data_IF_997477622385
#
_entry.id   IF_997477622385
#
_cell.length_a   1.000
_cell.length_b   1.000
_cell.length_c   1.000
_cell.angle_alpha   90.00
_cell.angle_beta   90.00
_cell.angle_gamma   90.00
#
_symmetry.space_group_name_H-M   'P 1'
#
loop_
_entity.id
_entity.type
_entity.pdbx_description
1 polymer ?
#
# COMPACT_ATOMS: atom_id res chain seq x y z
N UNK A 1 -18.54 -5.88 -17.93
CA UNK A 1 -18.09 -5.63 -18.11
C UNK A 1 -17.83 -5.20 -17.85
N UNK A 2 -18.02 -5.95 -17.71
CA UNK A 2 -17.50 -5.38 -16.92
C UNK A 2 -16.76 -5.27 -16.81
N UNK A 3 -17.19 -5.59 -16.32
CA UNK A 3 -15.77 -5.32 -16.05
C UNK A 3 -15.98 -4.30 -15.04
N UNK A 4 -16.36 -5.00 -15.17
CA UNK A 4 -15.96 -4.15 -14.44
C UNK A 4 -15.89 -3.63 -13.64
N UNK A 5 -16.27 -3.50 -13.82
CA UNK A 5 -15.60 -3.45 -13.19
C UNK A 5 -15.51 -3.05 -12.54
N UNK A 6 -15.75 -3.11 -12.24
CA UNK A 6 -15.10 -3.35 -11.67
C UNK A 6 -14.52 -2.19 -11.95
N UNK A 7 -15.47 -2.30 -12.00
CA UNK A 7 -13.96 -1.87 -12.55
C UNK A 7 -14.58 -1.29 -12.03
N UNK A 8 -14.74 -1.41 -12.61
CA UNK A 8 -14.73 -0.77 -12.63
C UNK A 8 -13.87 -0.40 -12.33
N UNK A 9 -13.54 -1.54 -12.20
CA UNK A 9 -12.80 -0.92 -11.53
C UNK A 9 -12.58 -1.03 -11.80
N UNK A 10 -12.59 -0.78 -12.61
CA UNK A 10 -11.97 -1.28 -12.90
C UNK A 10 -11.89 -1.67 -13.57
N UNK A 11 -12.29 -1.97 -14.89
CA UNK A 11 -11.69 -2.05 -15.25
C UNK A 11 -11.55 -1.87 -15.73
N UNK A 12 -11.21 -2.41 -15.90
CA UNK A 12 -10.43 -2.16 -15.99
C UNK A 12 -9.65 -2.26 -15.67
N UNK A 13 -9.75 -2.29 -15.30
CA UNK A 13 -8.91 -1.96 -14.95
C UNK A 13 -8.24 -2.66 -14.88
N UNK A 14 -8.58 -3.68 -14.92
CA UNK A 14 -7.59 -3.82 -14.57
C UNK A 14 -7.24 -4.30 -14.82
N UNK A 15 -7.78 -4.04 -14.69
CA UNK A 15 -6.40 -4.81 -15.06
C UNK A 15 -5.98 -4.48 -15.18
N UNK A 16 -5.99 -4.92 -15.11
CA UNK A 16 -5.05 -5.11 -15.33
C UNK A 16 -4.74 -4.05 -15.34
N UNK A 17 -4.72 -3.74 -15.32
CA UNK A 17 -3.87 -2.73 -15.61
C UNK A 17 -2.74 -3.56 -16.11
N UNK A 18 -3.21 -3.22 -15.88
CA UNK A 18 -2.05 -3.39 -16.06
C UNK A 18 -0.83 -4.48 -15.49
N UNK A 19 -1.53 -4.92 -15.14
CA UNK A 19 -0.84 -6.18 -14.75
C UNK A 19 -0.44 -6.87 -16.03
N UNK A 20 1.28 -7.49 -15.83
CA UNK A 20 1.29 -7.93 -16.79
C UNK A 20 2.01 -6.83 -18.37
N UNK A 21 1.07 -6.26 -19.13
CA UNK A 21 1.68 -5.23 -19.82
C UNK A 21 2.09 -5.85 -20.95
N UNK A 22 2.39 -6.54 -21.00
CA UNK A 22 2.45 -7.67 -22.34
C UNK A 22 1.53 -8.25 -23.17
N UNK A 23 1.36 -7.87 -24.78
CA UNK A 23 -0.07 -7.52 -25.48
C UNK A 23 -0.20 -9.04 -25.76
N UNK A 24 1.10 -9.90 -25.46
CA UNK A 24 0.86 -11.12 -25.85
C UNK A 24 0.28 -12.22 -24.28
N UNK A 25 0.27 -11.63 -23.28
CA UNK A 25 -0.05 -12.25 -21.83
C UNK A 25 -1.39 -12.49 -21.40
N UNK A 26 -2.48 -13.30 -21.47
CA UNK A 26 -3.06 -13.67 -21.09
C UNK A 26 -4.17 -12.67 -20.28
N UNK A 27 -5.42 -12.00 -21.02
CA UNK A 27 -6.34 -11.67 -19.67
C UNK A 27 -6.85 -12.44 -18.43
N UNK A 28 -6.60 -11.30 -16.79
CA UNK A 28 -7.02 -12.39 -15.87
C UNK A 28 -8.58 -13.02 -16.33
N UNK A 29 -8.81 -13.72 -15.83
CA UNK A 29 -10.54 -14.70 -15.86
C UNK A 29 -11.02 -13.70 -15.01
N UNK A 30 -12.38 -13.47 -14.69
CA UNK A 30 -13.46 -12.44 -13.68
C UNK A 30 -12.87 -13.26 -12.28
N UNK A 31 -12.88 -14.54 -11.93
CA UNK A 31 -12.27 -15.13 -10.97
C UNK A 31 -11.09 -14.73 -10.32
N UNK A 32 -9.99 -14.82 -11.45
CA UNK A 32 -9.32 -14.13 -10.77
C UNK A 32 -8.67 -12.72 -10.65
N UNK A 33 -9.90 -11.90 -11.37
CA UNK A 33 -9.74 -10.54 -10.94
C UNK A 33 -10.74 -10.31 -9.40
N UNK A 34 -11.69 -10.82 -9.23
CA UNK A 34 -12.43 -11.33 -8.28
C UNK A 34 -11.54 -11.85 -6.82
N UNK A 35 -10.56 -12.71 -6.97
CA UNK A 35 -9.87 -13.16 -6.12
C UNK A 35 -8.76 -11.94 -5.54
N UNK A 36 -8.71 -11.31 -6.34
CA UNK A 36 -7.27 -10.16 -6.51
C UNK A 36 -7.95 -8.73 -5.61
N UNK A 37 -9.26 -8.68 -5.95
CA UNK A 37 -9.79 -7.68 -5.16
C UNK A 37 -10.44 -8.15 -3.77
N UNK A 38 -10.59 -9.52 -3.80
CA UNK A 38 -10.53 -9.89 -2.36
C UNK A 38 -9.56 -9.81 -1.42
N UNK A 39 -8.24 -9.85 -2.14
CA UNK A 39 -6.98 -9.64 -1.29
C UNK A 39 -6.72 -8.34 -0.87
N UNK A 40 -7.26 -7.26 -1.59
CA UNK A 40 -6.82 -5.67 -1.51
C UNK A 40 -8.02 -5.32 -0.44
N UNK A 41 -9.19 -6.17 -0.28
CA UNK A 41 -10.50 -5.95 0.70
C UNK A 41 -9.65 -5.89 2.18
N UNK A 42 -9.17 -7.40 1.78
CA UNK A 42 -8.67 -7.82 3.22
C UNK A 42 -7.71 -6.70 3.57
N UNK A 43 -6.51 -6.42 2.91
CA UNK A 43 -5.45 -5.39 3.38
C UNK A 43 -6.32 -3.87 3.86
N UNK A 44 -7.17 -3.73 3.28
CA UNK A 44 -8.06 -2.68 4.12
C UNK A 44 -9.18 -2.82 5.17
N UNK A 45 -9.41 -3.79 5.48
CA UNK A 45 -9.73 -4.45 6.77
C UNK A 45 -8.75 -4.76 7.56
N UNK A 46 -7.51 -4.61 7.39
CA UNK A 46 -6.99 -5.32 8.33
C UNK A 46 -6.54 -6.71 8.46
N UNK A 47 -6.97 -7.57 7.72
CA UNK A 47 -6.94 -9.51 8.48
C UNK A 47 -5.74 -9.87 7.79
N UNK A 48 -5.18 -10.24 9.01
CA UNK A 48 -4.41 -11.26 9.13
C UNK A 48 -4.43 -12.22 8.07
N UNK A 49 -5.07 -12.84 7.54
CA UNK A 49 -5.13 -13.47 7.08
C UNK A 49 -4.70 -13.41 5.30
N UNK A 50 -4.44 -12.48 5.30
CA UNK A 50 -3.89 -11.49 4.20
C UNK A 50 -2.30 -12.36 4.15
N UNK A 51 -1.94 -12.37 4.83
CA UNK A 51 -0.43 -13.25 5.16
C UNK A 51 -0.61 -14.38 4.98
N UNK A 52 -1.14 -15.43 4.96
CA UNK A 52 -1.49 -16.41 4.41
C UNK A 52 -1.39 -16.65 3.01
N UNK A 53 -1.97 -15.97 2.20
CA UNK A 53 -2.12 -16.10 0.89
C UNK A 53 -0.19 -15.37 0.54
N UNK A 54 0.17 -14.78 0.83
CA UNK A 54 1.59 -14.16 0.63
C UNK A 54 2.52 -15.22 0.63
N UNK A 55 2.29 -15.99 2.15
CA UNK A 55 3.00 -16.58 2.01
C UNK A 55 2.85 -17.98 1.08
N UNK A 56 1.98 -18.24 0.74
CA UNK A 56 1.63 -19.53 -0.62
C UNK A 56 1.89 -18.90 -1.97
N UNK A 57 2.27 -17.74 -1.82
CA UNK A 57 3.38 -17.29 -3.42
C UNK A 57 2.67 -16.11 -3.60
N UNK A 58 1.61 -15.25 -2.97
CA UNK A 58 1.12 -13.77 -3.80
C UNK A 58 2.09 -13.38 -3.44
N UNK A 59 2.73 -12.27 -4.30
CA UNK A 59 3.72 -11.28 -4.25
C UNK A 59 3.17 -9.48 -3.22
N UNK A 60 3.99 -9.91 -2.29
CA UNK A 60 3.77 -8.70 -1.13
C UNK A 60 3.42 -7.58 -1.78
N UNK A 61 3.95 -6.97 -3.12
CA UNK A 61 3.98 -5.85 -3.44
C UNK A 61 3.36 -5.43 -4.34
N UNK A 62 2.07 -6.40 -4.53
CA UNK A 62 0.82 -5.93 -5.46
C UNK A 62 -0.03 -4.88 -5.53
N UNK A 63 -0.14 -4.12 -6.71
CA UNK A 63 -0.83 -3.07 -6.34
C UNK A 63 -1.97 -2.71 -6.89
N UNK A 64 -2.61 -2.04 -6.68
CA UNK A 64 -4.32 -2.23 -7.50
C UNK A 64 -3.81 -0.88 -8.73
N UNK A 65 -5.53 -0.34 -9.47
CA UNK A 65 -5.01 0.59 -10.40
C UNK A 65 -4.72 1.60 -10.11
N UNK A 66 -4.72 2.37 -8.46
CA UNK A 66 -4.21 3.23 -8.30
C UNK A 66 -2.93 3.26 -7.20
N UNK A 67 -2.63 2.17 -7.60
CA UNK A 67 -0.69 1.77 -7.26
C UNK A 67 -1.00 1.82 -5.80
N UNK A 68 -1.85 1.57 -5.31
CA UNK A 68 -2.06 1.21 -3.80
C UNK A 68 -1.31 -0.23 -3.79
N UNK A 69 -0.50 -0.33 -2.87
CA UNK A 69 0.19 -1.43 -2.73
C UNK A 69 -0.81 -2.28 -1.04
N UNK A 70 -1.07 -3.17 -0.01
CA UNK A 70 -1.13 -4.00 0.47
C UNK A 70 -0.81 -3.34 1.66
N UNK A 71 0.59 -2.82 1.85
CA UNK A 71 0.82 -1.63 2.74
C UNK A 71 0.54 -0.78 2.86
N UNK A 72 -0.19 0.14 1.48
CA UNK A 72 -0.51 1.24 1.84
C UNK A 72 -1.69 1.81 2.13
N UNK A 73 -2.51 0.39 1.80
CA UNK A 73 -3.81 0.36 2.29
C UNK A 73 -3.94 0.07 3.63
N UNK A 74 -3.24 -0.84 4.14
CA UNK A 74 -3.14 -1.32 5.88
C UNK A 74 -2.37 0.18 6.19
N UNK A 75 -1.37 0.71 6.13
CA UNK A 75 -1.25 2.00 6.34
C UNK A 75 -2.41 3.03 6.45
N UNK A 76 -2.72 3.41 5.77
CA UNK A 76 -4.21 4.19 5.30
C UNK A 76 -5.26 4.22 6.42
N UNK A 77 -5.65 2.62 6.36
CA UNK A 77 -6.59 2.47 6.98
C UNK A 77 -6.07 2.23 8.85
N UNK A 78 -4.89 2.28 8.76
CA UNK A 78 -4.35 2.15 10.46
C UNK A 78 -4.06 0.88 10.91
N UNK A 79 -4.10 -0.39 10.36
CA UNK A 79 -4.02 -1.94 10.50
C UNK A 79 -2.29 -2.40 11.24
N UNK A 80 -2.10 -1.68 12.51
CA UNK A 80 -1.05 -1.87 12.63
C UNK A 80 -0.13 -3.39 12.28
N UNK A 81 -0.94 -4.22 13.08
CA UNK A 81 -0.73 -5.83 13.03
C UNK A 81 -0.52 -6.02 11.75
N UNK A 82 -1.21 -5.84 10.84
CA UNK A 82 -0.91 -6.30 9.43
C UNK A 82 0.09 -5.33 8.87
N UNK A 83 -0.10 -3.97 9.16
CA UNK A 83 1.64 -3.63 8.90
C UNK A 83 3.00 -4.14 9.23
N UNK A 84 2.77 -4.82 10.48
CA UNK A 84 4.30 -5.17 10.88
C UNK A 84 3.92 -6.76 9.77
N UNK A 85 3.34 -7.31 9.62
CA UNK A 85 3.09 -8.68 9.49
C UNK A 85 3.33 -8.41 8.09
N UNK A 86 2.91 -7.65 6.91
CA UNK A 86 3.82 -7.48 5.86
C UNK A 86 5.01 -7.07 5.31
N UNK A 87 5.85 -6.03 6.29
CA UNK A 87 6.97 -5.72 6.27
C UNK A 87 7.55 -7.27 6.45
N UNK A 88 7.11 -7.91 7.61
CA UNK A 88 8.08 -9.21 7.91
C UNK A 88 8.24 -9.88 6.72
N UNK A 89 7.25 -9.97 5.78
CA UNK A 89 7.20 -10.67 4.66
C UNK A 89 7.53 -10.14 3.60
N UNK A 90 8.23 -9.00 3.62
CA UNK A 90 8.95 -8.40 2.53
C UNK A 90 8.40 -7.38 1.74
N UNK A 91 7.56 -6.56 2.37
CA UNK A 91 6.84 -6.03 1.38
C UNK A 91 8.29 -4.74 1.45
N UNK A 92 7.54 -4.08 0.49
CA UNK A 92 8.36 -2.87 0.25
C UNK A 92 7.87 -1.76 0.73
N UNK A 93 8.54 -1.24 1.68
CA UNK A 93 8.14 0.02 2.53
C UNK A 93 7.97 1.34 1.36
N UNK A 94 8.90 1.01 0.96
CA UNK A 94 9.07 2.41 0.01
C UNK A 94 8.35 2.39 -1.40
N UNK A 95 7.64 1.45 -1.51
CA UNK A 95 7.22 1.54 -3.04
C UNK A 95 5.96 3.01 -2.81
N UNK A 96 5.94 3.50 -3.96
CA UNK A 96 4.62 4.46 -4.06
C UNK A 96 3.40 4.67 -4.84
N UNK A 97 2.41 4.75 -4.15
CA UNK A 97 0.74 4.70 -4.95
C UNK A 97 1.23 5.67 -6.93
N UNK A 98 0.20 5.98 -7.54
CA UNK A 98 0.07 7.01 -8.49
C UNK A 98 0.39 8.54 -7.70
N UNK A 99 -0.24 8.49 -6.95
CA UNK A 99 0.06 10.03 -6.23
C UNK A 99 1.06 10.19 -5.44
N UNK A 100 2.04 8.81 -5.92
CA UNK A 100 3.62 9.44 -5.24
C UNK A 100 3.64 9.10 -3.50
N UNK A 101 2.43 8.26 -3.03
CA UNK A 101 2.11 8.39 -1.72
C UNK A 101 3.11 7.15 -1.28
N UNK A 102 4.25 6.96 0.11
CA UNK A 102 4.40 6.09 0.56
C UNK A 102 3.40 5.86 1.64
N UNK A 103 3.37 4.34 2.57
CA UNK A 103 2.82 4.05 3.75
C UNK A 103 3.37 4.98 4.41
N UNK A 104 4.68 5.35 4.46
CA UNK A 104 4.77 6.36 5.53
C UNK A 104 3.82 7.44 5.23
N UNK A 105 3.85 7.74 4.82
CA UNK A 105 2.91 9.78 4.38
C UNK A 105 2.02 9.20 5.06
N UNK A 106 1.20 8.02 4.54
CA UNK A 106 -0.52 7.32 5.04
C UNK A 106 -0.30 7.37 6.54
N UNK A 107 0.71 6.67 7.10
CA UNK A 107 0.82 7.10 8.55
C UNK A 107 0.76 8.74 8.57
N UNK A 108 1.58 9.29 8.37
CA UNK A 108 1.85 10.64 8.86
C UNK A 108 0.15 11.29 8.86
N UNK A 109 -0.50 11.50 7.71
CA UNK A 109 -1.26 11.37 7.39
C UNK A 109 -2.88 11.77 8.46
N UNK A 110 -2.25 10.15 8.70
CA UNK A 110 -3.45 9.93 9.82
C UNK A 110 -3.03 10.51 11.53
N UNK A 111 -1.36 10.60 11.55
CA UNK A 111 -1.13 11.45 12.97
C UNK A 111 -1.09 10.17 13.54
N UNK A 112 -0.33 8.84 13.01
CA UNK A 112 -0.47 7.58 14.16
C UNK A 112 1.25 7.50 14.19
N UNK A 113 1.41 7.35 15.39
CA UNK A 113 2.93 8.06 16.04
C UNK A 113 3.13 6.50 15.92
N UNK A 114 2.50 5.32 15.83
CA UNK A 114 3.06 3.78 16.24
C UNK A 114 3.39 3.24 15.00
N UNK A 115 2.56 3.81 13.69
CA UNK A 115 2.79 3.54 12.58
C UNK A 115 4.18 3.63 11.87
N UNK A 116 4.16 5.38 12.21
CA UNK A 116 5.55 5.81 11.63
C UNK A 116 6.44 5.45 12.15
N UNK A 117 6.69 4.84 13.44
CA UNK A 117 7.80 4.38 14.11
C UNK A 117 8.02 2.96 13.61
N UNK A 118 7.38 2.32 13.57
CA UNK A 118 7.75 1.05 13.31
C UNK A 118 7.71 1.32 11.43
N UNK A 119 7.27 2.16 10.37
CA UNK A 119 7.90 1.89 9.41
C UNK A 119 9.23 3.03 9.43
N UNK A 120 9.45 3.97 9.93
CA UNK A 120 10.66 3.89 10.23
C UNK A 120 11.92 3.41 10.36
N UNK A 121 11.32 2.36 11.57
CA UNK A 121 12.36 0.92 11.95
C UNK A 121 12.85 0.21 10.61
N UNK A 122 11.58 -0.20 9.63
CA UNK A 122 11.37 -1.06 8.57
C UNK A 122 12.49 -0.22 7.46
N UNK A 123 13.14 0.61 7.41
CA UNK A 123 13.59 1.49 6.47
C UNK A 123 12.64 2.58 5.39
N UNK A 124 11.72 2.99 6.07
CA UNK A 124 10.93 3.90 5.38
C UNK A 124 11.77 5.43 4.84
N UNK A 125 11.85 6.04 4.28
CA UNK A 125 12.54 6.98 3.37
C UNK A 125 11.41 7.96 3.49
N UNK A 126 11.35 9.28 4.42
CA UNK A 126 10.79 10.40 4.96
C UNK A 126 10.69 11.37 3.69
N UNK A 127 11.60 11.52 2.75
CA UNK A 127 11.26 12.15 1.78
C UNK A 127 11.01 11.77 0.57
N UNK A 128 11.01 10.45 0.47
CA UNK A 128 10.71 9.60 -0.54
C UNK A 128 8.83 10.28 -0.91
N UNK A 129 9.09 10.72 -2.56
CA UNK A 129 8.58 11.20 -3.45
C UNK A 129 7.43 12.50 -3.70
N UNK A 130 6.98 12.99 -4.42
CA UNK A 130 6.16 14.21 -4.37
C UNK A 130 5.55 14.64 -2.93
N UNK A 131 4.43 13.27 -2.66
CA UNK A 131 4.10 13.82 -1.32
C UNK A 131 4.59 12.93 -0.13
N UNK A 132 5.63 13.20 0.43
CA UNK A 132 6.41 12.52 1.27
C UNK A 132 6.09 13.01 2.19
N UNK A 133 6.38 12.49 3.69
CA UNK A 133 5.97 11.95 4.70
C UNK A 133 6.53 13.47 5.63
N UNK A 134 7.54 13.96 5.34
CA UNK A 134 8.17 15.61 5.92
C UNK A 134 6.97 16.25 5.08
N UNK A 135 6.94 17.11 4.18
CA UNK A 135 6.02 17.28 3.48
C UNK A 135 4.35 17.92 4.23
N UNK A 136 4.06 16.24 4.18
CA UNK A 136 2.82 16.07 4.49
C UNK A 136 2.84 16.82 6.41
N UNK A 137 3.85 16.13 7.04
CA UNK A 137 3.52 16.55 8.75
C UNK A 137 3.79 17.97 8.84
N UNK A 138 4.50 18.75 8.11
CA UNK A 138 4.98 19.98 7.69
C UNK A 138 3.47 20.65 7.69
N UNK A 139 2.59 20.07 6.67
CA UNK A 139 1.49 20.58 6.26
C UNK A 139 -0.10 20.84 7.36
N UNK A 140 0.29 19.54 8.12
CA UNK A 140 -0.39 19.66 8.94
C UNK A 140 -0.59 19.76 10.34
N UNK A 141 1.16 20.21 10.89
CA UNK A 141 1.90 21.10 12.10
C UNK A 141 2.33 20.11 13.24
N UNK A 142 2.45 18.73 12.41
CA UNK A 142 2.33 17.85 13.15
C UNK A 142 4.25 17.82 13.89
N UNK A 143 4.44 18.49 14.85
CA UNK A 143 5.63 18.60 15.42
C UNK A 143 6.34 17.35 15.59
N UNK A 144 5.49 16.42 16.29
CA UNK A 144 6.25 15.73 16.96
C UNK A 144 6.45 14.72 16.39
N UNK A 145 5.37 14.06 15.16
CA UNK A 145 5.97 12.81 13.93
C UNK A 145 6.97 13.81 13.10
N UNK A 146 6.89 14.99 12.70
CA UNK A 146 8.47 15.67 12.07
C UNK A 146 9.76 15.21 13.13
N UNK A 147 9.79 15.82 14.25
CA UNK A 147 11.16 14.84 15.18
C UNK A 147 11.19 13.82 14.84
N UNK A 148 10.43 13.15 14.58
CA UNK A 148 10.90 11.47 14.70
C UNK A 148 11.16 11.01 12.69
N UNK A 149 10.77 11.92 11.98
CA UNK A 149 10.83 11.94 10.37
C UNK A 149 12.57 12.75 9.95
N UNK A 150 12.72 13.95 10.79
CA UNK A 150 13.79 14.43 10.73
C UNK A 150 14.72 14.01 12.11
N UNK A 151 15.61 13.39 12.77
CA UNK A 151 15.77 13.30 14.03
C UNK A 151 17.21 14.04 13.79
N UNK A 152 16.99 14.52 14.96
CA UNK A 152 18.36 15.70 14.95
C UNK A 152 19.79 14.73 15.10
N UNK A 153 20.47 14.73 14.56
CA UNK A 153 21.73 13.74 14.96
C UNK A 153 22.50 13.46 14.05
#
# INVERSE_FOLDING_TARGET
MSHENLSDYDRASATPSQVGGSADAPALSDEQVAFLNRLFDLAREGKLELLEYIRQGIPADLSDHKGDTFLILAAYAGHEDLVRGLVEAGADVNRLNQREQSALTCAVFRGDEVLVTALLAAGADPELGAQNAVATARAFGQDELLALLQPRG
#
